data_IF_714420447858
#
_entry.id   IF_714420447858
#
_cell.length_a   1.000
_cell.length_b   1.000
_cell.length_c   1.000
_cell.angle_alpha   90.00
_cell.angle_beta   90.00
_cell.angle_gamma   90.00
#
_symmetry.space_group_name_H-M   'P 1'
#
loop_
_entity.id
_entity.type
_entity.pdbx_description
1 polymer ?
#
# COMPACT_ATOMS: atom_id res chain seq x y z
N UNK A 1 12.47 16.67 -13.57
CA UNK A 1 12.19 15.28 -13.78
C UNK A 1 10.62 14.54 -14.27
N UNK A 2 10.58 13.55 -15.02
CA UNK A 2 9.05 13.27 -15.04
C UNK A 2 8.18 12.48 -13.65
N UNK A 3 7.29 12.39 -13.64
CA UNK A 3 6.60 11.30 -12.60
C UNK A 3 6.79 9.98 -13.09
N UNK A 4 7.67 9.54 -12.46
CA UNK A 4 7.62 7.61 -12.12
C UNK A 4 6.36 7.84 -11.24
N UNK A 5 5.15 6.80 -11.19
CA UNK A 5 4.50 6.92 -10.63
C UNK A 5 4.12 4.86 -10.44
N UNK A 6 4.91 4.56 -10.31
CA UNK A 6 4.61 2.55 -10.01
C UNK A 6 4.09 2.12 -8.95
N UNK A 7 3.82 2.98 -7.32
CA UNK A 7 3.44 2.46 -6.30
C UNK A 7 2.89 3.35 -5.71
N UNK A 8 1.97 3.17 -4.43
CA UNK A 8 1.66 4.42 -3.47
C UNK A 8 2.71 4.99 -2.75
N UNK A 9 2.10 6.18 -2.35
CA UNK A 9 2.36 7.40 -1.92
C UNK A 9 2.03 7.29 -0.36
N UNK A 10 3.31 7.73 0.98
CA UNK A 10 2.48 8.16 2.00
C UNK A 10 2.05 9.04 2.10
N UNK A 11 1.71 10.19 1.63
CA UNK A 11 1.12 11.52 1.24
C UNK A 11 0.84 11.89 0.13
N UNK A 12 0.05 13.31 0.11
CA UNK A 12 -0.17 13.81 -1.19
C UNK A 12 0.33 15.29 -1.09
N UNK A 13 0.75 15.64 -2.47
CA UNK A 13 1.02 16.74 -2.97
C UNK A 13 0.55 17.92 -2.34
N UNK A 14 -0.54 17.94 -2.49
CA UNK A 14 -1.25 19.31 -1.82
C UNK A 14 -0.88 20.19 -0.76
N UNK A 15 -1.38 18.92 0.50
CA UNK A 15 -0.86 19.21 1.63
C UNK A 15 1.10 19.65 1.88
N UNK A 16 1.57 18.27 1.23
CA UNK A 16 2.71 19.41 1.00
C UNK A 16 2.67 20.59 0.68
N UNK A 17 2.29 21.17 -0.19
CA UNK A 17 2.53 22.14 -0.75
C UNK A 17 2.08 23.70 0.20
N UNK A 18 0.73 23.25 1.11
CA UNK A 18 0.47 23.58 1.58
C UNK A 18 1.04 24.67 2.74
N UNK A 19 0.78 26.14 2.82
CA UNK A 19 1.61 27.11 3.78
C UNK A 19 1.69 26.69 4.68
N UNK A 20 1.28 25.87 5.37
CA UNK A 20 1.04 25.71 6.91
C UNK A 20 2.43 24.39 7.00
N UNK A 21 2.74 23.63 6.17
CA UNK A 21 3.77 22.77 6.31
C UNK A 21 5.60 23.00 5.58
N UNK A 22 4.53 23.65 5.02
CA UNK A 22 6.23 24.47 4.09
C UNK A 22 5.55 26.09 3.74
N UNK A 23 6.44 26.33 4.52
CA UNK A 23 6.33 28.44 3.83
C UNK A 23 7.30 28.51 2.59
N UNK A 24 6.33 28.40 1.26
CA UNK A 24 6.43 28.21 -0.17
C UNK A 24 7.88 28.53 -0.28
N UNK A 25 8.33 27.27 -0.71
CA UNK A 25 9.33 26.90 -1.95
C UNK A 25 9.71 27.44 -2.95
N UNK A 26 8.43 27.27 -3.83
CA UNK A 26 8.17 26.79 -4.95
C UNK A 26 6.38 27.71 -5.45
N UNK A 27 6.33 28.64 -5.97
CA UNK A 27 4.78 29.22 -5.55
C UNK A 27 4.52 29.18 -7.22
N UNK A 28 4.71 28.20 -7.67
CA UNK A 28 4.77 27.50 -9.17
C UNK A 28 4.74 26.14 -9.21
N UNK A 29 4.11 25.24 -10.61
CA UNK A 29 4.21 24.23 -10.99
C UNK A 29 5.09 23.57 -11.53
N UNK A 30 6.62 24.73 -11.62
CA UNK A 30 7.50 24.33 -12.03
C UNK A 30 8.42 22.66 -11.40
N UNK A 31 8.24 23.29 -9.83
CA UNK A 31 8.74 21.77 -8.90
C UNK A 31 8.07 20.47 -8.66
N UNK A 32 6.98 20.74 -8.97
CA UNK A 32 5.71 19.75 -8.95
C UNK A 32 6.28 18.39 -8.91
N UNK A 33 6.95 17.81 -9.72
CA UNK A 33 7.46 16.79 -10.43
C UNK A 33 8.38 16.37 -9.42
N UNK A 34 9.73 17.05 -9.07
CA UNK A 34 10.64 16.84 -8.86
C UNK A 34 9.93 16.24 -7.22
N UNK A 35 9.28 17.26 -6.58
CA UNK A 35 8.68 16.97 -5.62
C UNK A 35 8.22 15.68 -4.87
N UNK A 36 7.32 15.48 -6.50
CA UNK A 36 6.72 13.78 -5.95
C UNK A 36 7.74 12.51 -6.08
N UNK A 37 8.62 13.12 -6.87
CA UNK A 37 9.76 12.31 -7.07
C UNK A 37 10.60 12.08 -5.35
N UNK A 38 10.58 12.93 -4.64
CA UNK A 38 10.98 13.24 -3.32
C UNK A 38 9.99 12.38 -2.58
N UNK A 39 8.59 12.66 -2.52
CA UNK A 39 7.69 11.69 -1.63
C UNK A 39 7.94 10.70 -1.69
N UNK A 40 8.09 9.82 -3.18
CA UNK A 40 8.37 8.95 -3.64
C UNK A 40 9.00 8.11 -2.97
N UNK A 41 10.54 8.77 -2.87
CA UNK A 41 11.50 8.42 -2.36
C UNK A 41 11.70 7.74 -1.07
N UNK A 42 10.71 9.16 -0.44
CA UNK A 42 10.62 9.21 1.40
C UNK A 42 9.86 7.91 1.71
N UNK A 43 8.77 7.42 0.48
CA UNK A 43 7.44 6.38 0.90
C UNK A 43 8.63 5.50 0.80
N UNK A 44 9.56 5.23 -0.27
CA UNK A 44 10.47 3.80 0.18
C UNK A 44 11.00 3.50 1.14
N UNK A 45 11.78 5.22 2.10
CA UNK A 45 12.62 4.92 2.89
C UNK A 45 12.00 4.68 4.41
N UNK A 46 10.25 4.72 4.50
CA UNK A 46 9.54 4.92 5.42
C UNK A 46 9.65 2.92 5.32
N UNK A 47 9.11 2.35 4.44
CA UNK A 47 9.14 1.01 3.94
C UNK A 47 10.37 0.52 4.66
N UNK A 48 11.43 0.95 4.39
CA UNK A 48 12.76 -0.12 4.64
C UNK A 48 13.05 0.07 5.95
N UNK A 49 13.04 1.87 6.19
CA UNK A 49 12.68 1.87 7.82
C UNK A 49 12.45 0.94 8.84
N UNK A 50 10.89 0.98 8.52
CA UNK A 50 9.92 -0.53 9.38
C UNK A 50 10.09 -1.53 8.83
N UNK A 51 10.83 -1.99 7.59
CA UNK A 51 10.94 -3.51 7.34
C UNK A 51 9.33 -3.49 7.05
N UNK A 52 8.68 -3.20 6.44
CA UNK A 52 7.48 -3.23 6.02
C UNK A 52 6.87 -2.60 5.20
N UNK A 53 5.67 -3.00 4.32
CA UNK A 53 5.01 -2.41 3.61
C UNK A 53 3.99 -1.85 3.83
N UNK A 54 3.36 -0.58 4.10
CA UNK A 54 1.63 0.03 4.09
C UNK A 54 0.61 -0.21 3.30
N UNK A 55 1.36 0.14 2.21
CA UNK A 55 0.50 0.12 0.92
C UNK A 55 -0.28 -1.68 0.58
N UNK A 56 -1.31 -2.22 0.44
CA UNK A 56 -1.72 -2.95 -0.10
C UNK A 56 -1.24 -4.09 -1.35
N UNK A 57 -0.54 -4.83 -1.40
CA UNK A 57 -0.24 -5.41 -3.00
C UNK A 57 -0.71 -6.79 -2.44
N UNK A 58 -1.17 -7.22 -3.87
CA UNK A 58 -2.24 -8.30 -4.31
C UNK A 58 -0.92 -8.99 -5.21
N UNK A 59 -0.82 -10.27 -3.99
CA UNK A 59 0.69 -11.20 -4.64
C UNK A 59 0.42 -12.62 -4.18
N UNK A 60 1.14 -13.54 -4.81
CA UNK A 60 1.07 -14.66 -4.57
C UNK A 60 2.28 -15.06 -3.98
N UNK A 61 2.57 -15.67 -2.64
CA UNK A 61 3.73 -15.79 -2.29
C UNK A 61 3.78 -17.04 -1.90
N UNK A 62 5.57 -17.83 -1.84
CA UNK A 62 5.58 -19.22 -1.45
C UNK A 62 6.37 -19.31 -0.31
N UNK A 63 6.06 -20.39 1.16
CA UNK A 63 7.09 -20.13 1.98
C UNK A 63 7.04 -22.20 2.04
N UNK A 64 7.89 -21.95 2.90
CA UNK A 64 8.97 -22.90 3.00
C UNK A 64 7.84 -23.69 4.79
N UNK A 65 7.51 -25.06 4.43
CA UNK A 65 6.33 -25.59 5.37
C UNK A 65 7.93 -26.00 7.07
N UNK A 66 6.90 -25.51 7.58
CA UNK A 66 7.83 -25.53 9.16
C UNK A 66 7.54 -26.85 9.88
N UNK A 67 6.75 -28.12 9.67
CA UNK A 67 6.48 -29.12 10.60
C UNK A 67 5.45 -28.56 11.63
N UNK A 68 5.14 -27.38 11.58
CA UNK A 68 4.53 -27.21 12.91
C UNK A 68 2.96 -26.50 12.35
N UNK A 69 2.27 -25.73 13.45
CA UNK A 69 0.69 -25.89 13.60
C UNK A 69 0.99 -24.12 13.06
N UNK A 70 1.64 -23.53 13.04
CA UNK A 70 1.64 -21.62 13.03
C UNK A 70 3.25 -21.85 12.04
N UNK A 71 2.61 -21.24 10.97
CA UNK A 71 3.44 -20.63 9.76
C UNK A 71 3.23 -19.08 10.30
N UNK A 72 5.00 -18.52 10.05
CA UNK A 72 4.98 -16.83 9.82
C UNK A 72 5.03 -16.49 8.66
N UNK A 73 4.04 -15.07 8.75
CA UNK A 73 3.92 -14.96 7.08
C UNK A 73 4.21 -13.15 7.26
N UNK A 74 4.56 -12.61 6.36
CA UNK A 74 4.76 -11.47 6.13
C UNK A 74 2.99 -10.34 6.35
N UNK A 75 3.37 -8.94 6.61
CA UNK A 75 2.16 -8.67 6.98
C UNK A 75 1.25 -8.61 5.45
N UNK A 76 0.06 -8.88 6.37
CA UNK A 76 -1.11 -9.57 5.62
C UNK A 76 -2.22 -8.86 5.82
N UNK A 77 -3.43 -8.50 5.02
CA UNK A 77 -4.63 -7.66 4.80
C UNK A 77 -5.50 -8.74 5.18
N UNK A 78 -5.67 -9.58 3.94
CA UNK A 78 -6.33 -10.42 3.73
C UNK A 78 -6.33 -11.54 3.10
N UNK A 79 -6.40 -12.96 3.32
CA UNK A 79 -5.96 -14.09 2.77
C UNK A 79 -6.87 -14.51 1.58
N UNK A 80 -6.55 -14.92 -0.15
CA UNK A 80 -7.71 -15.43 -0.92
C UNK A 80 -7.57 -16.83 -1.05
N UNK A 81 -6.63 -17.21 -0.94
CA UNK A 81 -6.30 -18.82 -1.08
C UNK A 81 -4.88 -19.18 -0.57
N UNK A 82 -5.15 -20.44 0.44
CA UNK A 82 -3.56 -21.41 0.60
C UNK A 82 -3.74 -22.68 -0.16
N UNK A 83 -2.90 -22.83 -0.77
CA UNK A 83 -2.58 -24.40 -1.28
C UNK A 83 -1.18 -24.84 -0.91
N UNK A 84 -1.06 -26.16 -0.79
CA UNK A 84 0.12 -26.89 -0.37
C UNK A 84 0.51 -27.93 -1.61
N UNK A 85 1.76 -28.07 -1.55
CA UNK A 85 2.74 -28.80 -2.86
C UNK A 85 2.59 -30.09 -2.54
N UNK A 86 1.50 -31.06 -2.24
CA UNK A 86 2.09 -32.66 -1.62
C UNK A 86 2.72 -33.68 -2.43
N UNK A 87 2.96 -32.81 -3.73
CA UNK A 87 4.01 -34.09 -4.35
C UNK A 87 5.32 -32.99 -4.93
N UNK A 88 5.65 -32.29 -4.37
CA UNK A 88 6.98 -31.36 -4.72
C UNK A 88 7.58 -31.16 -6.25
N UNK A 89 6.02 -31.10 -6.85
CA UNK A 89 6.22 -30.98 -8.01
C UNK A 89 6.01 -28.96 -8.28
N UNK A 90 5.46 -28.43 -7.57
CA UNK A 90 5.36 -27.05 -7.58
C UNK A 90 4.12 -26.26 -8.11
N UNK A 91 3.20 -27.68 -8.57
CA UNK A 91 1.80 -27.53 -8.91
C UNK A 91 0.82 -27.11 -8.04
N UNK A 92 1.21 -27.23 -6.90
CA UNK A 92 0.41 -26.60 -5.86
C UNK A 92 -1.17 -27.51 -5.43
N UNK A 93 -1.74 -28.11 -5.67
CA UNK A 93 -2.84 -29.01 -5.58
C UNK A 93 -3.56 -29.62 -4.94
N UNK A 94 -2.82 -28.90 -3.76
CA UNK A 94 -4.44 -29.35 -2.46
C UNK A 94 -4.74 -27.89 -1.55
N UNK A 95 -5.71 -27.25 -2.07
CA UNK A 95 -6.32 -26.47 -1.54
C UNK A 95 -7.15 -26.32 0.00
N UNK A 96 -6.40 -25.33 0.71
CA UNK A 96 -6.93 -25.67 1.70
C UNK A 96 -8.15 -24.70 2.28
N UNK A 97 -9.21 -25.02 2.99
CA UNK A 97 -10.85 -24.73 3.43
C UNK A 97 -10.41 -23.69 4.13
N UNK A 98 -11.30 -22.52 4.19
CA UNK A 98 -11.51 -21.43 5.35
C UNK A 98 -11.70 -21.92 6.75
N UNK A 99 -11.95 -23.11 6.89
CA UNK A 99 -12.33 -23.28 8.24
C UNK A 99 -11.13 -24.77 8.90
N UNK A 100 -10.14 -24.84 8.23
CA UNK A 100 -8.95 -25.37 7.77
C UNK A 100 -7.62 -24.91 8.54
N UNK A 101 -7.96 -23.16 8.95
CA UNK A 101 -6.64 -22.40 9.56
C UNK A 101 -7.69 -21.03 10.08
N UNK A 102 -7.25 -20.04 10.98
CA UNK A 102 -7.19 -19.30 11.15
C UNK A 102 -6.37 -18.06 11.12
N UNK A 103 -6.68 -17.25 10.69
CA UNK A 103 -5.26 -16.04 10.84
C UNK A 103 -4.77 -15.40 11.98
N UNK A 104 -3.99 -15.27 12.30
CA UNK A 104 -3.45 -14.61 13.50
C UNK A 104 -2.40 -13.29 13.62
N UNK A 105 -2.48 -12.12 14.29
CA UNK A 105 -3.46 -11.88 15.63
C UNK A 105 -5.30 -12.13 15.23
N UNK A 106 -5.63 -12.41 16.20
CA UNK A 106 -7.02 -12.55 16.31
C UNK A 106 -7.59 -11.41 16.52
N UNK A 107 -8.62 -11.19 15.72
CA UNK A 107 -9.64 -9.54 15.87
C UNK A 107 -8.27 -8.42 15.47
N UNK A 108 -7.36 -8.56 14.34
CA UNK A 108 -6.61 -7.73 13.52
C UNK A 108 -7.55 -6.46 12.97
N UNK A 109 -8.26 -7.11 12.44
CA UNK A 109 -9.50 -6.01 11.52
C UNK A 109 -8.56 -5.18 10.71
N UNK A 110 -7.47 -5.84 9.75
CA UNK A 110 -7.07 -5.00 8.88
C UNK A 110 -7.64 -3.91 8.42
N UNK A 111 -9.01 -3.31 7.21
CA UNK A 111 -9.62 -3.00 7.08
C UNK A 111 -10.38 -2.22 8.05
N UNK A 112 -10.20 -2.32 8.84
CA UNK A 112 -10.23 -0.70 9.91
C UNK A 112 -9.23 0.26 10.28
N UNK A 113 -9.39 1.40 10.34
CA UNK A 113 -8.87 2.53 11.02
C UNK A 113 -7.75 2.72 11.98
N UNK A 114 -8.17 1.21 12.96
CA UNK A 114 -7.36 0.70 13.86
C UNK A 114 -6.80 -0.54 14.02
N UNK A 115 -7.12 -0.93 12.24
CA UNK A 115 -6.64 -2.20 12.74
C UNK A 115 -5.21 -2.18 12.14
N UNK A 116 -5.14 -3.85 12.47
CA UNK A 116 -3.19 -4.35 12.36
C UNK A 116 -3.14 -5.47 11.07
N UNK A 117 -2.43 -5.69 10.74
CA UNK A 117 -1.94 -7.12 9.63
C UNK A 117 -2.18 -8.18 10.48
N UNK A 118 -2.18 -9.13 9.66
CA UNK A 118 -2.48 -10.41 10.38
C UNK A 118 -0.50 -10.97 9.64
N UNK A 119 -0.21 -11.84 10.95
CA UNK A 119 1.39 -12.00 10.63
C UNK A 119 1.77 -13.70 10.90
N UNK A 120 0.43 -14.72 11.14
CA UNK A 120 0.62 -15.88 10.85
C UNK A 120 -0.59 -16.66 10.67
N UNK A 121 -0.61 -17.86 9.82
CA UNK A 121 -1.69 -18.68 9.88
C UNK A 121 -1.39 -19.81 10.33
N UNK A 122 -2.00 -20.26 11.22
CA UNK A 122 -2.34 -21.10 12.26
C UNK A 122 -3.48 -21.99 11.90
N UNK A 123 -3.43 -23.27 11.92
CA UNK A 123 -3.95 -24.82 11.92
C UNK A 123 -5.14 -25.10 12.65
N UNK A 124 -6.28 -24.98 12.36
CA UNK A 124 -7.40 -24.93 13.06
C UNK A 124 -7.42 -26.24 13.95
N UNK A 125 -7.64 -26.72 15.23
CA UNK A 125 -7.40 -27.99 15.68
C UNK A 125 -8.79 -28.92 15.12
N UNK A 126 -9.89 -28.38 14.99
CA UNK A 126 -11.21 -28.84 14.19
C UNK A 126 -11.01 -28.61 12.74
N UNK A 127 -9.99 -28.34 11.93
CA UNK A 127 -9.75 -28.41 10.28
C UNK A 127 -9.49 -29.63 10.29
N UNK A 128 -9.41 -30.04 8.82
CA UNK A 128 -8.78 -31.18 8.54
C UNK A 128 -7.46 -31.24 8.34
N UNK A 129 -6.91 -30.31 7.87
CA UNK A 129 -5.32 -29.55 8.67
C UNK A 129 -4.69 -30.21 9.66
N UNK A 130 -3.79 -30.42 9.82
CA UNK A 130 -2.99 -30.92 11.67
C UNK A 130 -1.76 -30.09 11.29
N UNK A 131 -1.27 -29.97 10.65
CA UNK A 131 0.37 -28.95 10.54
C UNK A 131 0.71 -28.30 8.77
N UNK A 132 1.42 -27.36 9.34
CA UNK A 132 2.14 -27.39 7.84
C UNK A 132 3.09 -28.43 8.13
N UNK A 133 3.05 -29.27 7.06
CA UNK A 133 4.22 -30.14 6.49
C UNK A 133 5.33 -29.10 6.24
N UNK A 134 6.31 -30.00 6.28
CA UNK A 134 7.38 -29.61 6.29
C UNK A 134 8.21 -30.07 4.70
N UNK A 135 8.57 -29.15 4.42
CA UNK A 135 9.21 -29.15 2.86
C UNK A 135 9.96 -27.57 2.17
N UNK A 136 10.30 -27.36 1.05
CA UNK A 136 10.57 -26.32 0.71
C UNK A 136 9.56 -25.62 -0.57
N UNK A 137 9.17 -24.44 0.43
CA UNK A 137 8.64 -23.93 -0.87
C UNK A 137 7.08 -24.46 -1.16
N UNK A 138 6.79 -25.08 0.31
CA UNK A 138 5.11 -26.52 0.71
C UNK A 138 4.10 -25.56 0.26
N UNK A 139 4.05 -24.04 0.71
CA UNK A 139 2.63 -23.49 0.55
C UNK A 139 3.04 -22.38 -0.09
N UNK A 140 1.90 -22.19 -1.03
CA UNK A 140 1.63 -21.11 -1.74
C UNK A 140 0.28 -20.41 -1.40
N UNK A 141 0.64 -19.13 -0.40
CA UNK A 141 -0.36 -18.54 -0.38
C UNK A 141 -0.49 -16.84 -1.34
N UNK A 142 -1.56 -16.83 -1.41
CA UNK A 142 -2.46 -16.07 -2.26
C UNK A 142 -3.43 -14.99 -1.68
N UNK A 143 -2.96 -13.78 -1.80
CA UNK A 143 -3.34 -12.37 -0.65
C UNK A 143 -3.48 -11.18 -1.03
N UNK A 144 -3.99 -10.30 -0.14
CA UNK A 144 -3.23 -9.47 -0.14
C UNK A 144 -2.31 -8.45 0.89
N UNK A 145 -1.44 -8.29 0.45
CA UNK A 145 -0.22 -8.06 1.72
C UNK A 145 -0.10 -6.73 1.76
N UNK A 146 0.34 -6.53 3.09
CA UNK A 146 0.67 -4.69 3.66
C UNK A 146 0.41 -4.42 5.28
N UNK A 147 0.11 -3.33 5.71
CA UNK A 147 -0.31 -3.51 7.06
C UNK A 147 -1.62 -3.30 7.39
N UNK A 148 -2.24 -2.61 6.37
CA UNK A 148 -4.03 -2.41 6.33
C UNK A 148 -4.19 -1.96 4.86
N UNK A 149 -5.65 -2.05 4.78
CA UNK A 149 -6.16 -1.53 3.79
C UNK A 149 -7.49 -0.91 4.11
N UNK A 150 -7.34 0.35 5.02
CA UNK A 150 -8.38 1.12 5.28
C UNK A 150 -8.57 1.87 4.60
N UNK A 151 -9.77 2.31 3.93
CA UNK A 151 -10.15 2.95 3.01
C UNK A 151 -11.41 3.79 3.73
N UNK A 152 -11.24 4.83 2.87
CA UNK A 152 -12.56 5.96 3.24
C UNK A 152 -13.27 6.15 1.54
N UNK A 153 -14.45 6.56 2.23
CA UNK A 153 -15.55 6.71 1.12
C UNK A 153 -15.06 8.35 0.56
N UNK A 154 -14.75 8.44 -0.87
CA UNK A 154 -14.82 9.85 -1.61
C UNK A 154 -15.77 11.07 -0.96
N UNK A 155 -17.17 10.54 -1.42
CA UNK A 155 -18.02 11.52 -0.87
C UNK A 155 -18.42 11.26 -2.63
N UNK A 156 -17.70 11.13 -3.40
CA UNK A 156 -18.10 11.06 -5.26
C UNK A 156 -17.75 10.29 -5.67
N UNK A 157 -18.59 9.82 -6.81
CA UNK A 157 -18.25 8.42 -8.23
C UNK A 157 -18.25 9.07 -9.34
N UNK A 158 -17.40 7.50 -10.19
CA UNK A 158 -17.11 7.78 -10.91
C UNK A 158 -18.15 8.62 -12.13
N UNK A 159 -17.66 8.98 -12.65
CA UNK A 159 -18.42 10.23 -14.20
C UNK A 159 -17.65 9.49 -15.29
N UNK A 160 -18.52 8.27 -15.54
CA UNK A 160 -17.77 7.78 -16.88
C UNK A 160 -18.28 6.43 -17.35
N UNK A 161 -19.11 6.87 -18.30
CA UNK A 161 -20.21 6.22 -19.28
C UNK A 161 -19.58 4.36 -19.47
N UNK A 162 -18.22 5.00 -19.71
CA UNK A 162 -17.18 3.89 -20.43
C UNK A 162 -15.86 3.89 -20.32
N UNK A 163 -15.56 4.00 -18.34
CA UNK A 163 -14.78 3.46 -18.11
C UNK A 163 -13.79 1.80 -18.50
N UNK A 164 -13.06 2.06 -19.63
CA UNK A 164 -11.70 0.80 -20.04
C UNK A 164 -10.88 0.53 -19.67
N UNK A 165 -10.51 -0.37 -19.35
CA UNK A 165 -9.10 -0.81 -19.08
C UNK A 165 -7.98 -0.04 -19.05
N UNK A 166 -8.30 0.64 -20.54
CA UNK A 166 -6.59 1.68 -21.31
C UNK A 166 -6.91 2.90 -20.63
N UNK A 167 -8.28 3.50 -20.42
CA UNK A 167 -8.09 4.56 -20.11
C UNK A 167 -7.40 4.85 -18.96
N UNK A 168 -6.67 6.23 -18.33
CA UNK A 168 -5.60 6.67 -17.67
C UNK A 168 -6.21 7.99 -17.00
N UNK A 169 -7.41 8.26 -17.46
CA UNK A 169 -7.73 10.02 -16.81
C UNK A 169 -9.45 8.84 -16.79
N UNK A 170 -9.43 9.24 -15.00
CA UNK A 170 -10.79 8.46 -14.44
C UNK A 170 -11.30 10.10 -14.13
N UNK A 171 -12.55 10.38 -14.69
CA UNK A 171 -13.43 11.31 -14.38
C UNK A 171 -14.80 11.51 -13.11
N UNK A 172 -14.39 11.87 -12.34
CA UNK A 172 -15.31 12.09 -11.17
C UNK A 172 -16.53 12.80 -10.79
N UNK A 173 -17.99 12.55 -10.41
CA UNK A 173 -18.16 13.89 -10.12
C UNK A 173 -17.49 15.28 -9.45
N UNK A 174 -16.66 14.87 -8.78
CA UNK A 174 -16.24 16.24 -7.89
C UNK A 174 -14.55 15.87 -7.54
N UNK A 175 -14.04 16.42 -8.34
CA UNK A 175 -12.35 16.43 -8.62
C UNK A 175 -12.02 17.13 -7.05
N UNK A 176 -12.48 17.87 -6.35
CA UNK A 176 -12.23 18.66 -5.64
C UNK A 176 -11.70 17.74 -4.23
N UNK A 177 -12.25 16.51 -4.17
CA UNK A 177 -12.16 15.68 -2.95
C UNK A 177 -11.25 14.39 -3.32
N UNK A 178 -10.25 15.07 -3.95
CA UNK A 178 -9.15 14.26 -3.93
C UNK A 178 -7.90 15.20 -4.21
N UNK A 179 -6.28 14.53 -3.93
CA UNK A 179 -5.27 15.36 -3.96
C UNK A 179 -4.13 14.69 -5.14
N UNK A 180 -3.36 15.26 -5.58
CA UNK A 180 -1.97 14.17 -6.10
C UNK A 180 -1.71 13.55 -5.19
N UNK A 181 -1.17 12.15 -5.56
CA UNK A 181 -0.67 11.63 -4.94
C UNK A 181 -1.29 10.63 -4.20
N UNK A 182 -2.62 11.03 -3.96
CA UNK A 182 -3.30 9.88 -3.15
C UNK A 182 -3.51 8.58 -4.11
N UNK A 183 -3.80 7.57 -2.83
CA UNK A 183 -4.12 5.80 -4.12
C UNK A 183 -5.48 5.97 -3.90
N UNK A 184 -6.03 5.80 -5.33
CA UNK A 184 -7.69 5.70 -5.11
C UNK A 184 -8.16 4.41 -5.34
N UNK A 185 -9.33 3.57 -4.69
CA UNK A 185 -9.61 2.16 -5.16
C UNK A 185 -11.15 2.13 -5.68
N UNK A 186 -11.48 1.41 -6.50
CA UNK A 186 -12.59 1.42 -7.41
C UNK A 186 -12.62 -0.35 -7.56
N UNK A 187 -14.28 -0.28 -7.81
CA UNK A 187 -13.72 -2.16 -6.91
C UNK A 187 -12.59 -2.55 -6.11
N UNK A 188 -11.86 -3.57 -7.35
CA UNK A 188 -10.37 -3.76 -6.52
C UNK A 188 -9.30 -3.33 -7.04
N UNK A 189 -9.37 -2.47 -7.55
CA UNK A 189 -8.08 -1.71 -8.51
C UNK A 189 -7.48 -0.62 -7.84
N UNK A 190 -6.30 -0.86 -7.41
CA UNK A 190 -5.84 0.61 -7.26
C UNK A 190 -5.20 1.20 -8.31
N UNK A 191 -5.43 2.53 -7.86
CA UNK A 191 -4.68 3.72 -8.93
C UNK A 191 -4.13 4.81 -8.09
N UNK A 192 -2.95 5.25 -8.65
CA UNK A 192 -2.32 6.71 -8.22
C UNK A 192 -2.72 7.90 -8.74
N UNK A 193 -3.37 8.92 -8.23
CA UNK A 193 -3.58 10.24 -8.99
C UNK A 193 -1.96 10.92 -8.75
N UNK A 194 -1.66 11.32 -10.42
CA UNK A 194 -0.70 11.93 -10.77
C UNK A 194 -0.69 13.30 -11.29
N UNK A 195 -2.05 13.96 -11.67
CA UNK A 195 -2.08 14.95 -11.97
C UNK A 195 -4.26 15.18 -11.65
N UNK A 196 -5.00 16.03 -11.38
CA UNK A 196 -5.87 16.48 -11.56
C UNK A 196 -6.45 17.87 -11.96
N UNK A 197 -7.10 17.81 -13.05
CA UNK A 197 -7.69 19.13 -13.87
C UNK A 197 -9.40 18.66 -13.98
N UNK A 198 -9.92 19.94 -12.84
CA UNK A 198 -11.31 19.82 -12.47
C UNK A 198 -11.30 18.82 -11.83
N UNK A 199 -12.44 17.88 -12.80
CA UNK A 199 -13.27 16.61 -12.21
C UNK A 199 -12.94 15.45 -12.82
N UNK A 200 -11.31 15.65 -13.62
CA UNK A 200 -10.76 15.00 -14.82
C UNK A 200 -9.48 14.16 -13.69
N UNK A 201 -9.29 13.65 -13.10
CA UNK A 201 -8.32 12.39 -11.92
C UNK A 201 -7.25 11.87 -13.23
N UNK A 202 -5.88 12.51 -13.96
CA UNK A 202 -4.90 11.45 -15.01
C UNK A 202 -4.43 10.37 -13.27
N UNK A 203 -4.22 9.47 -13.68
CA UNK A 203 -3.86 8.45 -12.78
C UNK A 203 -3.11 7.33 -13.53
N UNK A 204 -1.94 6.61 -12.42
CA UNK A 204 -1.21 5.34 -13.14
C UNK A 204 -2.29 4.07 -12.22
N UNK A 205 -2.35 3.16 -13.18
CA UNK A 205 -3.36 2.09 -13.05
C UNK A 205 -2.84 0.90 -12.65
N UNK A 206 -3.18 -0.18 -12.52
CA UNK A 206 -2.54 -1.32 -11.81
C UNK A 206 -1.82 -1.70 -11.16
N UNK A 207 -1.56 -1.00 -10.05
CA UNK A 207 -1.00 -0.57 -9.01
C UNK A 207 -1.00 -1.60 -7.90
N UNK A 208 0.53 -2.42 -7.23
CA UNK A 208 0.66 -2.73 -5.88
C UNK A 208 0.28 -4.20 -6.38
N UNK A 209 0.31 -4.34 -7.74
CA UNK A 209 0.25 -6.25 -8.32
C UNK A 209 -1.54 -6.39 -8.45
N UNK A 210 -2.43 -5.15 -8.34
CA UNK A 210 -3.79 -4.83 -8.87
C UNK A 210 -3.80 -5.01 -10.19
N UNK A 211 -5.01 -5.41 -11.07
CA UNK A 211 -4.92 -5.44 -12.67
C UNK A 211 -6.24 -4.25 -13.03
N UNK A 212 -5.95 -3.66 -14.24
CA UNK A 212 -6.76 -2.42 -14.58
C UNK A 212 -7.92 -3.53 -15.19
N UNK A 213 -9.24 -2.57 -14.70
CA UNK A 213 -10.67 -3.25 -14.67
C UNK A 213 -11.57 -2.37 -15.56
N UNK A 214 -12.65 -2.61 -16.07
CA UNK A 214 -13.53 -1.62 -16.46
C UNK A 214 -14.44 -1.52 -15.61
N UNK A 215 -14.62 -0.08 -15.33
CA UNK A 215 -15.22 0.46 -14.20
C UNK A 215 -16.80 0.86 -14.99
N UNK A 216 -18.18 0.52 -14.38
CA UNK A 216 -19.66 1.30 -14.76
C UNK A 216 -19.44 2.37 -13.99
N UNK A 217 -20.11 3.42 -14.60
CA UNK A 217 -20.70 5.02 -14.33
C UNK A 217 -21.56 4.66 -12.67
N UNK A 218 -21.29 5.98 -12.09
CA UNK A 218 -21.77 5.82 -10.49
C UNK A 218 -21.07 4.64 -9.43
N UNK A 219 -19.85 4.21 -10.12
CA UNK A 219 -19.09 3.47 -9.45
C UNK A 219 -18.25 4.19 -8.20
N UNK A 220 -18.65 3.84 -6.76
CA UNK A 220 -18.10 4.26 -5.91
C UNK A 220 -16.34 4.55 -5.99
N UNK A 221 -15.73 5.65 -5.36
CA UNK A 221 -14.65 6.12 -5.55
C UNK A 221 -13.90 5.85 -4.10
N UNK A 222 -13.13 5.26 -3.45
CA UNK A 222 -12.43 5.30 -2.29
C UNK A 222 -11.15 5.54 -1.99
N UNK A 223 -10.68 6.44 -1.18
CA UNK A 223 -9.17 6.74 -1.21
C UNK A 223 -8.76 6.06 0.00
N UNK A 224 -7.34 5.20 -0.18
CA UNK A 224 -6.87 4.07 0.58
C UNK A 224 -6.28 5.70 1.93
N UNK A 225 -6.46 5.17 2.56
CA UNK A 225 -5.63 5.62 4.00
C UNK A 225 -4.56 5.07 4.54
N UNK A 226 -3.68 5.76 4.91
CA UNK A 226 -2.21 5.43 5.93
C UNK A 226 -2.39 5.52 7.40
N UNK A 227 -1.64 4.86 8.50
CA UNK A 227 -1.72 5.06 9.61
C UNK A 227 -1.27 6.90 9.75
N UNK A 228 -2.22 7.82 10.26
CA UNK A 228 -1.48 8.94 10.16
C UNK A 228 0.05 9.12 10.36
N UNK A 229 0.67 8.95 11.54
CA UNK A 229 1.71 8.53 12.17
C UNK A 229 2.79 8.57 10.65
N UNK A 230 2.59 7.61 10.04
CA UNK A 230 3.25 7.00 8.87
C UNK A 230 3.40 8.21 7.59
N UNK A 231 1.77 8.74 7.80
CA UNK A 231 1.97 9.75 6.69
C UNK A 231 2.22 11.22 6.75
N UNK A 232 2.20 11.33 8.46
CA UNK A 232 3.10 12.61 8.70
C UNK A 232 4.66 12.76 8.82
N UNK A 233 4.91 11.42 9.06
CA UNK A 233 6.38 11.20 9.20
C UNK A 233 7.13 11.18 7.56
N UNK A 234 6.46 10.64 6.87
CA UNK A 234 6.67 11.38 5.25
C UNK A 234 6.87 12.61 4.80
N UNK A 235 5.59 13.46 5.02
CA UNK A 235 5.14 15.12 4.65
C UNK A 235 6.64 15.27 5.44
N UNK A 236 6.85 15.23 6.52
CA UNK A 236 7.88 16.33 7.12
C UNK A 236 9.54 16.44 6.98
N UNK A 237 9.61 14.12 6.80
CA UNK A 237 10.81 14.30 6.17
C UNK A 237 11.55 15.06 4.83
N UNK A 238 9.84 14.39 3.36
CA UNK A 238 10.10 15.33 2.48
C UNK A 238 10.13 16.79 2.65
N UNK A 239 9.22 17.65 3.14
CA UNK A 239 9.37 19.02 3.51
C UNK A 239 11.00 19.50 3.78
N UNK A 240 11.41 18.61 5.21
CA UNK A 240 13.13 18.63 5.45
C UNK A 240 13.76 18.74 4.44
N UNK A 241 13.75 17.54 3.78
CA UNK A 241 14.60 17.55 2.81
C UNK A 241 14.91 18.55 1.52
N UNK A 242 13.59 18.65 1.33
CA UNK A 242 13.01 19.84 0.21
C UNK A 242 13.68 21.10 0.51
N UNK A 243 13.89 21.57 1.68
CA UNK A 243 14.31 22.52 2.28
C UNK A 243 15.99 23.04 2.78
N UNK A 244 16.30 22.14 2.84
CA UNK A 244 17.59 21.77 3.17
C UNK A 244 18.38 21.72 2.25
N UNK A 245 18.24 21.31 0.66
CA UNK A 245 19.07 20.96 -0.42
C UNK A 245 19.16 22.41 -1.14
N UNK A 246 20.35 23.05 -1.13
CA UNK A 246 20.80 24.25 -1.56
C UNK A 246 21.41 24.45 -3.18
N UNK A 247 21.58 23.34 -3.42
CA UNK A 247 21.62 22.77 -4.91
C UNK A 247 21.51 20.97 -4.93
N UNK A 248 20.60 20.37 -5.56
CA UNK A 248 20.30 19.12 -6.06
C UNK A 248 21.58 18.35 -5.92
N UNK A 249 21.94 18.31 -5.14
CA UNK A 249 23.34 16.97 -5.41
C UNK A 249 22.63 15.03 -4.98
N UNK A 250 22.71 14.45 -5.64
CA UNK A 250 21.70 13.02 -5.62
C UNK A 250 22.22 12.40 -4.43
N UNK A 251 20.69 13.05 -3.63
CA UNK A 251 19.75 11.44 -2.69
C UNK A 251 20.73 10.41 -2.10
N UNK A 252 21.89 10.98 -1.02
CA UNK A 252 22.02 10.45 0.13
C UNK A 252 21.20 10.92 1.22
N UNK A 253 19.74 9.86 1.50
CA UNK A 253 19.33 9.79 2.89
C UNK A 253 20.23 9.79 4.01
N UNK A 254 21.18 10.14 4.37
CA UNK A 254 22.32 9.55 5.38
C UNK A 254 22.83 10.54 5.53
N UNK A 255 21.84 11.24 6.93
CA UNK A 255 21.71 11.90 8.04
C UNK A 255 20.78 11.45 9.05
N UNK A 256 20.80 10.10 9.72
CA UNK A 256 19.76 10.28 11.15
C UNK A 256 18.64 10.94 10.65
N UNK A 257 17.39 9.75 10.90
CA UNK A 257 15.94 10.17 11.09
C UNK A 257 16.20 11.23 12.14
N UNK A 258 15.23 12.43 11.85
CA UNK A 258 15.25 13.30 12.85
C UNK A 258 13.96 12.59 13.71
N UNK A 259 14.72 12.83 15.32
CA UNK A 259 14.27 12.10 16.51
C UNK A 259 11.93 12.37 16.69
N UNK A 260 11.67 12.91 15.55
CA UNK A 260 10.79 13.17 15.93
C UNK A 260 9.88 12.28 14.84
N UNK A 261 10.32 11.94 13.73
CA UNK A 261 10.18 11.29 12.65
C UNK A 261 10.15 10.05 12.99
N UNK A 262 11.05 9.61 13.62
CA UNK A 262 11.30 8.45 14.72
C UNK A 262 10.16 7.78 15.75
N UNK A 263 10.12 8.68 16.49
CA UNK A 263 9.06 8.58 17.42
C UNK A 263 7.77 8.11 16.44
N UNK A 264 7.35 8.86 15.64
CA UNK A 264 6.33 8.83 14.42
C UNK A 264 6.37 6.99 14.16
N UNK A 265 7.21 6.76 13.49
CA UNK A 265 7.76 5.02 12.91
C UNK A 265 7.91 4.57 13.42
N UNK A 266 8.19 4.42 15.05
CA UNK A 266 8.93 2.75 16.02
C UNK A 266 8.06 2.23 16.06
N UNK A 267 6.46 2.47 16.39
CA UNK A 267 5.51 1.76 16.80
C UNK A 267 5.22 0.44 15.81
N UNK A 268 5.75 0.80 14.38
CA UNK A 268 5.72 0.44 13.39
C UNK A 268 6.81 -0.63 12.49
N UNK A 269 7.97 -0.44 13.29
CA UNK A 269 9.14 -1.04 13.26
C UNK A 269 9.45 -2.26 13.18
N UNK A 270 9.38 -3.42 12.62
CA UNK A 270 9.56 -4.40 12.90
C UNK A 270 11.34 -5.12 12.78
N UNK A 271 11.77 -5.65 13.67
CA UNK A 271 13.14 -6.28 13.60
C UNK A 271 13.05 -7.11 12.47
N UNK A 272 14.34 -7.42 11.91
CA UNK A 272 14.39 -8.27 10.67
C UNK A 272 14.38 -9.61 11.14
N UNK A 273 13.45 -10.05 11.13
CA UNK A 273 13.20 -11.72 11.46
C UNK A 273 14.16 -13.24 10.93
#
# INVERSE_FOLDING_TARGET
MAREAYRSLYGDLTKLKDDSLLKDPAAGSGDDDEMFQLLLTISDWVDHFCNRYFYPRTQTLEFDGTGSTRLLIPDLVSLTSIKEDTNDDKAFNDSWAANDYWLEPYNAEPAQAWGQPYTAIRVRQHGTKATFTSGEQHFQVEGTWGYRQYKEDSGTDLNDASMTTAKTTVAVDDGTQFAVGQTILIGGEQMLITNISTNALTVTRALNGTTAAAHADNSDVYILRWPASVERAALIQTARIWTRAADFEPFFVDADLDTDVRLLLDPYRKLPT
#
